data_IF_401226041528
#
_entry.id   IF_401226041528
#
_cell.length_a   1.000
_cell.length_b   1.000
_cell.length_c   1.000
_cell.angle_alpha   90.00
_cell.angle_beta   90.00
_cell.angle_gamma   90.00
#
_symmetry.space_group_name_H-M   'P 1'
#
loop_
_entity.id
_entity.type
_entity.pdbx_description
1 polymer ?
#
# COMPACT_ATOMS: atom_id res chain seq x y z
N UNK A 1 -3.26 -8.04 -5.99
CA UNK A 1 -2.13 -7.71 -6.70
C UNK A 1 -0.69 -7.96 -5.45
N UNK A 2 -0.52 -6.87 -4.78
CA UNK A 2 0.57 -6.55 -3.64
C UNK A 2 0.86 -7.37 -2.58
N UNK A 3 -0.53 -8.32 -2.12
CA UNK A 3 -0.80 -9.03 -1.15
C UNK A 3 0.04 -10.47 -1.07
N UNK A 4 -0.36 -10.99 -3.06
CA UNK A 4 0.30 -11.79 -3.26
C UNK A 4 1.83 -11.76 -3.84
N UNK A 5 1.74 -10.47 -4.16
CA UNK A 5 3.37 -10.23 -4.31
C UNK A 5 4.10 -10.46 -2.97
N UNK A 6 4.06 -9.80 -1.90
CA UNK A 6 4.44 -10.43 -0.59
C UNK A 6 4.36 -11.05 0.10
N UNK A 7 3.31 -12.23 -0.36
CA UNK A 7 2.85 -13.57 0.70
C UNK A 7 2.26 -12.79 1.85
N UNK A 8 1.61 -11.71 1.97
CA UNK A 8 1.08 -11.35 2.74
C UNK A 8 -0.91 -12.14 3.45
N UNK A 9 -0.39 -12.85 4.60
CA UNK A 9 -2.11 -13.39 5.01
C UNK A 9 -2.47 -12.37 5.71
N UNK A 10 -3.65 -11.30 5.32
CA UNK A 10 -3.85 -10.44 6.13
C UNK A 10 -5.23 -10.08 5.84
N UNK A 11 -6.60 -9.56 6.83
CA UNK A 11 -7.55 -9.07 5.98
C UNK A 11 -7.07 -7.45 6.30
N UNK A 12 -7.67 -7.07 4.56
CA UNK A 12 -7.79 -5.57 4.74
C UNK A 12 -8.96 -5.40 4.35
N UNK A 13 -9.55 -4.14 5.16
CA UNK A 13 -11.16 -3.83 5.35
C UNK A 13 -10.98 -2.53 4.46
N UNK A 14 -11.47 -2.08 3.64
CA UNK A 14 -11.80 -0.63 2.29
C UNK A 14 -12.98 0.19 2.91
N UNK A 15 -12.43 1.03 3.09
CA UNK A 15 -13.74 2.31 2.95
C UNK A 15 -13.95 3.34 2.40
N UNK A 16 -14.61 4.30 2.52
CA UNK A 16 -14.66 5.62 1.78
C UNK A 16 -14.97 6.76 2.71
N UNK A 17 -13.86 7.93 2.87
CA UNK A 17 -14.89 8.92 4.32
C UNK A 17 -13.99 10.03 3.66
N UNK A 18 -14.57 10.99 4.66
CA UNK A 18 -14.28 12.53 4.63
C UNK A 18 -12.95 12.61 5.50
N UNK A 19 -11.65 12.90 4.88
CA UNK A 19 -10.24 13.60 5.53
C UNK A 19 -9.93 14.91 4.81
N UNK A 20 -8.73 15.48 5.79
CA UNK A 20 -7.87 16.54 5.19
C UNK A 20 -7.98 16.46 3.95
N UNK A 21 -7.81 17.38 3.08
CA UNK A 21 -7.48 17.26 1.34
C UNK A 21 -6.00 16.94 1.06
N UNK A 22 -5.22 16.78 2.07
CA UNK A 22 -4.28 16.65 1.86
C UNK A 22 -3.75 15.33 1.93
N UNK A 23 -4.40 14.25 2.89
CA UNK A 23 -4.44 12.89 2.38
C UNK A 23 -5.06 12.04 1.49
N UNK A 24 -4.97 11.24 0.52
CA UNK A 24 -5.74 10.60 -0.55
C UNK A 24 -6.24 9.05 0.15
N UNK A 25 -5.22 9.05 1.41
CA UNK A 25 -6.00 7.52 2.09
C UNK A 25 -5.17 7.12 3.34
N UNK A 26 -5.68 6.40 3.95
CA UNK A 26 -5.26 6.20 5.49
C UNK A 26 -5.39 5.12 5.70
N UNK A 27 -4.30 4.46 6.09
CA UNK A 27 -4.33 3.08 6.57
C UNK A 27 -4.52 2.88 8.25
N UNK A 28 -4.88 1.80 8.95
CA UNK A 28 -5.17 1.79 10.48
C UNK A 28 -4.82 0.17 10.78
N UNK A 29 -4.38 0.00 11.35
CA UNK A 29 -4.51 -1.57 12.27
C UNK A 29 -4.90 -1.24 13.54
N UNK A 30 -5.75 -2.55 13.26
CA UNK A 30 -6.96 -2.78 14.32
C UNK A 30 -6.06 -3.47 15.28
N UNK A 31 -5.26 -5.13 14.86
CA UNK A 31 -4.68 -5.66 15.28
C UNK A 31 -3.75 -6.25 14.69
N UNK A 32 -2.52 -7.57 15.04
CA UNK A 32 -1.95 -7.54 14.13
C UNK A 32 -2.85 -8.72 12.58
N UNK A 33 -2.52 -8.38 11.90
CA UNK A 33 -3.36 -9.43 10.81
C UNK A 33 -4.69 -8.58 9.97
N UNK A 34 -5.14 -7.37 10.94
CA UNK A 34 -6.26 -7.07 10.76
C UNK A 34 -6.49 -5.33 10.26
N UNK A 35 -6.77 -4.76 8.95
CA UNK A 35 -5.99 -3.53 8.69
C UNK A 35 -7.19 -2.78 8.14
N UNK A 36 -7.35 -1.38 8.24
CA UNK A 36 -8.53 -0.85 7.09
C UNK A 36 -7.57 0.29 6.59
N UNK A 37 -8.28 0.27 5.62
CA UNK A 37 -7.70 1.43 4.29
C UNK A 37 -8.61 1.99 3.97
N UNK A 38 -8.89 3.47 4.65
CA UNK A 38 -10.03 4.68 4.09
C UNK A 38 -9.26 5.32 3.17
N UNK A 39 -10.40 5.24 1.53
CA UNK A 39 -9.78 6.32 0.97
C UNK A 39 -10.34 8.08 1.00
N UNK A 40 -10.14 8.74 0.98
CA UNK A 40 -10.40 9.49 1.06
C UNK A 40 -11.30 10.27 -0.40
N UNK A 41 -12.50 10.90 0.19
CA UNK A 41 -13.81 10.84 -0.85
C UNK A 41 -13.72 11.95 -1.94
N UNK A 42 -12.60 13.18 -1.31
CA UNK A 42 -12.78 13.76 -2.60
C UNK A 42 -11.49 13.51 -3.90
N UNK A 43 -10.38 12.55 -3.05
CA UNK A 43 -9.56 11.83 -3.57
C UNK A 43 -10.21 11.29 -5.04
N UNK A 44 -11.52 10.07 -4.30
CA UNK A 44 -11.75 9.07 -5.24
C UNK A 44 -12.80 10.16 -6.85
N UNK A 45 -12.90 10.89 -6.18
CA UNK A 45 -14.20 11.91 -7.62
C UNK A 45 -13.34 12.61 -8.17
N UNK A 46 -11.85 12.78 -8.65
CA UNK A 46 -11.22 12.92 -9.62
C UNK A 46 -10.07 11.86 -9.68
N UNK A 47 -9.71 10.99 -9.26
CA UNK A 47 -8.45 10.31 -9.13
C UNK A 47 -9.38 9.43 -10.47
N UNK A 48 -7.66 9.06 -11.18
CA UNK A 48 -7.27 8.24 -12.60
C UNK A 48 -7.37 6.28 -12.05
N UNK A 49 -7.99 5.62 -12.46
CA UNK A 49 -7.48 4.58 -12.26
C UNK A 49 -5.56 4.00 -12.02
N UNK A 50 -4.70 4.95 -12.33
CA UNK A 50 -3.53 4.67 -11.96
C UNK A 50 -3.29 5.51 -10.68
N UNK A 51 -4.22 6.56 -10.20
CA UNK A 51 -3.73 6.83 -9.42
C UNK A 51 -4.28 6.35 -8.31
N UNK A 52 -5.71 5.85 -8.11
CA UNK A 52 -5.60 4.76 -7.33
C UNK A 52 -4.67 3.44 -7.36
N UNK A 53 -3.98 2.79 -8.30
CA UNK A 53 -3.24 1.89 -8.30
C UNK A 53 -2.36 2.38 -7.53
N UNK A 54 -1.51 3.55 -7.75
CA UNK A 54 -0.49 3.87 -6.44
C UNK A 54 -0.76 3.78 -5.48
N UNK A 55 -1.75 4.68 -5.02
CA UNK A 55 -2.18 5.30 -3.66
C UNK A 55 -2.57 3.81 -2.67
N UNK A 56 -3.13 2.79 -3.46
CA UNK A 56 -3.56 1.33 -2.94
C UNK A 56 -2.25 0.93 -2.61
N UNK A 57 -1.14 0.54 -3.77
CA UNK A 57 0.15 0.21 -3.33
C UNK A 57 0.73 0.30 -2.51
N UNK A 58 1.01 1.68 -2.50
CA UNK A 58 1.55 2.94 -1.28
C UNK A 58 1.21 1.97 0.03
N UNK A 59 -0.08 2.27 0.01
CA UNK A 59 -0.68 2.25 1.70
C UNK A 59 -0.94 0.03 1.65
N UNK A 60 -1.07 -0.59 1.10
CA UNK A 60 -0.02 -2.18 1.06
C UNK A 60 1.02 -2.37 1.36
N UNK A 61 2.14 -1.62 0.75
CA UNK A 61 3.40 -1.60 1.33
C UNK A 61 3.09 -1.52 2.80
N UNK A 62 2.61 -0.58 3.11
CA UNK A 62 2.80 -0.21 4.96
C UNK A 62 1.87 -1.17 5.50
N UNK A 63 1.26 -2.16 5.05
CA UNK A 63 0.86 -3.59 6.04
C UNK A 63 1.78 -4.25 5.75
N UNK A 64 2.43 -4.64 4.67
CA UNK A 64 3.64 -5.45 5.04
C UNK A 64 4.53 -5.08 5.47
N UNK A 65 5.24 -3.49 5.94
CA UNK A 65 6.09 -3.20 6.49
C UNK A 65 5.50 -3.48 8.24
N UNK A 66 4.44 -3.05 8.67
CA UNK A 66 3.95 -3.91 9.38
C UNK A 66 3.67 -5.28 9.98
N UNK A 67 3.58 -6.19 9.15
CA UNK A 67 3.72 -7.35 9.21
C UNK A 67 4.75 -8.05 9.44
N UNK A 68 5.99 -6.98 8.64
CA UNK A 68 6.96 -8.37 8.35
C UNK A 68 8.18 -7.58 8.54
N UNK A 69 8.27 -6.41 8.69
CA UNK A 69 9.39 -5.32 9.15
C UNK A 69 9.36 -4.63 10.25
N UNK A 70 8.15 -4.95 11.06
CA UNK A 70 8.58 -4.37 12.29
C UNK A 70 8.29 -2.70 12.15
N UNK A 71 7.62 -2.21 11.65
CA UNK A 71 6.80 -0.72 11.43
C UNK A 71 6.02 -0.47 12.56
N UNK A 72 6.62 0.69 13.30
CA UNK A 72 5.47 0.84 14.86
C UNK A 72 5.72 2.28 14.58
N UNK A 73 4.19 2.95 14.57
CA UNK A 73 3.98 3.94 14.80
C UNK A 73 3.30 4.92 16.22
N UNK A 74 3.81 5.66 16.65
CA UNK A 74 3.41 5.99 17.60
C UNK A 74 2.73 7.37 17.99
N UNK A 75 2.19 8.13 18.44
CA UNK A 75 2.26 9.59 18.93
C UNK A 75 3.75 10.47 19.14
N UNK A 76 4.46 9.48 19.50
CA UNK A 76 6.12 10.27 19.54
C UNK A 76 6.97 9.67 19.23
N UNK A 77 7.04 8.63 18.33
CA UNK A 77 8.11 7.62 17.95
C UNK A 77 7.52 6.88 16.80
N UNK A 78 8.93 6.68 16.09
CA UNK A 78 8.80 5.74 14.89
C UNK A 78 9.97 4.78 14.80
N UNK A 79 9.54 3.25 14.81
CA UNK A 79 10.74 2.11 14.60
C UNK A 79 10.13 1.69 13.49
N UNK A 80 11.10 1.14 12.49
CA UNK A 80 11.49 -0.01 11.72
C UNK A 80 13.08 -0.50 11.45
N UNK A 81 12.14 -1.64 11.77
CA UNK A 81 13.33 -2.91 11.67
C UNK A 81 14.10 -3.05 12.94
N UNK A 82 13.39 -2.77 14.15
CA UNK A 82 13.95 -2.51 15.22
C UNK A 82 14.94 -1.83 15.73
N UNK A 83 15.02 -0.41 14.42
CA UNK A 83 15.54 0.80 14.71
C UNK A 83 14.53 2.19 15.02
N UNK A 84 14.84 3.11 15.97
CA UNK A 84 14.24 4.29 16.21
C UNK A 84 14.30 5.29 15.43
N UNK A 85 13.66 5.43 13.99
CA UNK A 85 13.81 6.65 13.26
C UNK A 85 13.57 8.16 14.29
N UNK A 86 14.50 8.83 13.79
CA UNK A 86 14.62 10.28 14.21
C UNK A 86 15.03 11.45 13.13
N UNK A 87 14.76 11.37 11.83
CA UNK A 87 14.98 12.39 10.74
C UNK A 87 13.90 12.24 10.28
N UNK A 88 13.87 13.13 9.05
CA UNK A 88 12.39 13.40 8.34
C UNK A 88 11.33 12.69 8.39
N UNK A 89 10.40 12.24 8.12
CA UNK A 89 9.56 11.45 7.98
C UNK A 89 9.23 11.40 6.56
N UNK A 90 9.31 12.62 5.51
CA UNK A 90 9.53 12.16 3.92
C UNK A 90 10.17 11.49 3.43
N UNK A 91 11.53 11.44 4.14
CA UNK A 91 12.44 10.65 4.15
C UNK A 91 13.11 9.31 5.10
N UNK A 92 11.91 9.01 5.47
CA UNK A 92 11.90 7.78 6.73
C UNK A 92 12.34 6.59 5.17
N UNK A 93 12.46 5.56 5.98
CA UNK A 93 13.03 4.09 5.48
C UNK A 93 11.27 3.60 4.55
N UNK A 94 10.57 4.08 5.60
CA UNK A 94 9.02 2.85 4.80
C UNK A 94 8.61 4.38 4.12
N UNK A 95 8.44 5.48 3.84
CA UNK A 95 8.30 6.02 2.85
C UNK A 95 8.83 5.88 1.67
N UNK A 96 10.16 6.41 2.00
CA UNK A 96 10.77 5.92 0.58
C UNK A 96 10.59 4.23 -0.38
N UNK A 97 10.71 3.08 0.40
CA UNK A 97 10.32 2.00 0.04
C UNK A 97 8.66 2.08 0.03
N UNK A 98 7.87 2.66 -0.16
CA UNK A 98 6.19 2.66 0.04
C UNK A 98 6.19 3.43 -1.62
N UNK A 99 7.05 4.44 -1.96
CA UNK A 99 7.21 5.37 -2.87
C UNK A 99 7.64 4.50 -3.98
N UNK A 100 8.70 3.85 -3.64
CA UNK A 100 9.41 3.30 -4.93
C UNK A 100 8.65 2.22 -5.38
N UNK A 101 7.66 1.59 -4.68
CA UNK A 101 6.66 0.07 -4.65
C UNK A 101 5.47 0.71 -5.83
N UNK A 102 5.06 2.01 -5.19
CA UNK A 102 3.72 2.55 -6.01
C UNK A 102 4.20 2.53 -7.50
N UNK A 103 5.39 2.93 -7.44
CA UNK A 103 5.86 2.84 -9.16
C UNK A 103 5.93 1.76 -9.81
N UNK A 104 6.66 0.72 -9.21
CA UNK A 104 6.58 -0.71 -9.33
C UNK A 104 5.53 -1.14 -9.61
N UNK A 105 5.01 -1.32 -9.11
CA UNK A 105 3.33 -1.81 -8.91
C UNK A 105 2.34 -1.11 -10.10
N UNK A 106 2.11 0.62 -10.26
CA UNK A 106 1.91 0.76 -11.32
C UNK A 106 2.32 0.55 -12.82
N UNK A 107 3.71 0.44 -13.26
CA UNK A 107 4.30 0.13 -13.96
C UNK A 107 3.76 -1.15 -14.78
N UNK A 108 3.74 -2.28 -13.28
CA UNK A 108 3.32 -3.73 -13.85
C UNK A 108 1.79 -3.05 -14.05
N UNK A 109 0.97 -2.69 -13.78
CA UNK A 109 -0.31 -2.95 -13.85
C UNK A 109 -0.38 -2.34 -15.30
N UNK A 110 0.44 -0.97 -15.83
CA UNK A 110 0.34 -0.56 -17.24
C UNK A 110 0.36 -1.38 -18.27
N UNK A 111 1.50 -2.59 -17.77
CA UNK A 111 1.95 -3.28 -19.07
C UNK A 111 1.24 -4.50 -18.83
N UNK A 112 0.73 -5.27 -17.72
CA UNK A 112 0.33 -6.59 -17.50
C UNK A 112 -1.43 -6.32 -17.46
N UNK A 113 -1.72 -5.55 -16.63
CA UNK A 113 -3.09 -5.25 -15.98
C UNK A 113 -4.12 -4.58 -16.91
N UNK A 114 -3.83 -4.44 -17.88
CA UNK A 114 -5.54 -3.51 -18.85
C UNK A 114 -5.61 -4.77 -20.19
N UNK A 115 -5.45 -4.48 -21.38
CA UNK A 115 -6.09 -5.08 -22.59
C UNK A 115 -5.60 -6.50 -22.30
N UNK A 116 -4.47 -6.66 -22.06
CA UNK A 116 -3.84 -8.11 -21.98
C UNK A 116 -4.44 -9.18 -20.46
N UNK A 117 -4.58 -8.25 -19.46
CA UNK A 117 -4.77 -8.81 -18.61
C UNK A 117 -5.28 -10.29 -18.23
N UNK A 118 -6.77 -10.40 -19.21
CA UNK A 118 -7.57 -11.84 -19.30
C UNK A 118 -6.52 -12.71 -19.82
N UNK A 119 -5.62 -12.78 -20.93
CA UNK A 119 -4.25 -13.70 -21.07
C UNK A 119 -3.77 -13.78 -19.98
N UNK A 120 -3.32 -12.37 -19.41
CA UNK A 120 -2.35 -12.66 -18.10
C UNK A 120 -2.55 -13.00 -17.57
N UNK A 121 -3.95 -13.13 -16.70
CA UNK A 121 -4.65 -13.91 -15.57
C UNK A 121 -4.38 -15.61 -15.71
N UNK A 122 -5.15 -15.73 -16.83
CA UNK A 122 -4.90 -17.45 -16.89
C UNK A 122 -3.71 -18.05 -16.92
N UNK A 123 -2.52 -17.06 -17.45
CA UNK A 123 -1.22 -17.81 -17.22
C UNK A 123 -0.82 -17.42 -16.50
N UNK A 124 -0.78 -16.37 -15.37
CA UNK A 124 -0.14 -15.56 -13.86
C UNK A 124 -0.42 -16.10 -12.83
N UNK A 125 -1.77 -16.47 -12.15
CA UNK A 125 -1.35 -16.56 -10.72
C UNK A 125 -0.74 -17.42 -10.01
N UNK A 126 0.28 -18.24 -10.61
CA UNK A 126 1.70 -18.67 -10.14
C UNK A 126 2.08 -17.73 -9.49
N UNK A 127 3.40 -16.42 -10.91
CA UNK A 127 4.11 -15.84 -11.13
C UNK A 127 3.54 -14.75 -9.45
N UNK A 128 2.43 -14.49 -9.58
CA UNK A 128 2.19 -13.34 -8.38
C UNK A 128 2.41 -13.80 -6.55
N UNK A 129 2.24 -15.35 -6.53
CA UNK A 129 2.36 -16.02 -5.05
C UNK A 129 3.60 -15.95 -4.91
N UNK A 130 5.31 -15.62 -5.34
CA UNK A 130 6.26 -15.62 -4.82
C UNK A 130 6.37 -14.94 -3.61
#
# INVERSE_FOLDING_TARGET
>A
MVAAYFNLDVDVEIGVGEMPWEHDAELGMECPGFYFMEFNKDFLTSASIEDIIRVTAHEMVHVKQHELEGLELTLTESFFKGQKWLGDYWFSPWEVEARGYELAFLQHYLHYGSDSGKTARAARPTAYRV
#
